data_IF_613922199557
#
_entry.id   IF_613922199557
#
_cell.length_a   1.000
_cell.length_b   1.000
_cell.length_c   1.000
_cell.angle_alpha   90.00
_cell.angle_beta   90.00
_cell.angle_gamma   90.00
#
_symmetry.space_group_name_H-M   'P 1'
#
loop_
_entity.id
_entity.type
_entity.pdbx_description
1 polymer ?
#
# COMPACT_ATOMS: atom_id res chain seq x y z
N UNK A 1 66.56 5.89 18.82
CA UNK A 1 64.93 5.41 17.99
C UNK A 1 64.81 4.34 18.33
N UNK A 2 63.47 4.59 19.37
CA UNK A 2 62.76 3.70 19.43
C UNK A 2 61.22 4.14 18.88
N UNK A 3 60.72 3.77 18.09
CA UNK A 3 59.38 4.59 17.68
C UNK A 3 58.03 3.34 17.98
N UNK A 4 57.34 4.00 19.09
CA UNK A 4 56.10 2.45 19.18
C UNK A 4 55.06 3.92 19.58
N UNK A 5 53.81 3.50 18.59
CA UNK A 5 52.77 4.50 18.08
C UNK A 5 51.89 3.83 18.81
N UNK A 6 50.70 5.56 18.71
CA UNK A 6 50.30 5.05 19.89
C UNK A 6 49.09 4.93 19.46
N UNK A 7 47.91 4.90 21.01
CA UNK A 7 46.59 4.02 21.20
C UNK A 7 45.52 4.57 20.37
N UNK A 8 44.28 3.33 19.87
CA UNK A 8 43.23 3.84 19.69
C UNK A 8 42.95 2.71 20.02
N UNK A 9 41.45 3.74 20.88
CA UNK A 9 40.37 2.70 22.08
C UNK A 9 39.36 2.38 20.99
N UNK A 10 39.20 1.68 20.67
CA UNK A 10 38.13 1.15 20.11
C UNK A 10 36.30 1.12 20.98
N UNK A 11 36.01 2.22 20.09
CA UNK A 11 34.49 2.73 21.23
C UNK A 11 33.51 1.50 20.10
N UNK A 12 33.02 0.58 21.02
CA UNK A 12 32.43 -0.25 21.11
C UNK A 12 30.56 0.00 20.33
N UNK A 13 30.62 0.73 19.30
CA UNK A 13 29.64 0.56 18.80
C UNK A 13 28.57 -0.60 19.11
N UNK A 14 27.56 -0.08 19.87
CA UNK A 14 26.37 -0.84 20.22
C UNK A 14 25.61 -0.56 19.09
N UNK A 15 25.28 -1.52 18.18
CA UNK A 15 23.94 -1.58 17.77
C UNK A 15 22.84 -1.68 18.42
N UNK A 16 22.12 -0.10 18.21
CA UNK A 16 20.85 -0.44 18.42
C UNK A 16 19.99 -1.12 17.74
N UNK A 17 20.10 -2.27 18.39
CA UNK A 17 18.47 -3.78 17.76
C UNK A 17 17.53 -2.74 17.81
N UNK A 18 16.77 -2.54 16.40
CA UNK A 18 15.64 -1.83 15.93
C UNK A 18 14.67 -2.53 17.09
N UNK A 19 13.86 -2.26 17.73
CA UNK A 19 13.17 -2.53 18.81
C UNK A 19 11.78 -2.87 18.05
N UNK A 20 11.54 -3.74 17.28
CA UNK A 20 10.33 -4.08 16.21
C UNK A 20 9.82 -3.88 16.97
N UNK A 21 8.67 -2.90 17.08
CA UNK A 21 7.34 -2.59 18.13
C UNK A 21 6.14 -3.47 17.55
N UNK A 22 5.91 -4.31 18.27
CA UNK A 22 4.88 -4.83 17.65
C UNK A 22 3.60 -4.36 17.08
N UNK A 23 3.94 -4.54 15.31
CA UNK A 23 2.65 -3.81 14.61
C UNK A 23 1.26 -4.05 15.11
N UNK A 24 0.31 -3.42 15.66
CA UNK A 24 -0.93 -3.91 16.48
C UNK A 24 -1.30 -3.72 14.82
N UNK A 25 -2.03 -4.96 14.50
CA UNK A 25 -2.79 -5.32 13.19
C UNK A 25 -3.83 -4.07 12.97
N UNK A 26 -3.61 -3.17 12.44
CA UNK A 26 -4.75 -2.41 12.51
C UNK A 26 -5.62 -1.87 11.09
N UNK A 27 -6.99 -2.99 11.56
CA UNK A 27 -7.94 -2.63 10.52
C UNK A 27 -7.69 -1.09 9.89
N UNK A 28 -8.26 -1.24 8.06
CA UNK A 28 -7.93 -0.20 7.46
C UNK A 28 -9.39 0.49 7.69
N UNK A 29 -9.18 1.98 7.39
CA UNK A 29 -10.24 2.80 8.07
C UNK A 29 -11.56 2.09 7.15
N UNK A 30 -12.79 2.20 7.30
CA UNK A 30 -13.99 1.96 6.92
C UNK A 30 -14.36 0.70 5.71
N UNK A 31 -13.34 -0.31 6.17
CA UNK A 31 -13.22 -1.68 5.17
C UNK A 31 -14.40 -1.89 5.16
N UNK A 32 -15.50 -2.09 6.46
CA UNK A 32 -16.79 -2.98 6.53
C UNK A 32 -17.89 -2.56 5.65
N UNK A 33 -17.64 -1.18 5.19
CA UNK A 33 -18.58 -0.35 4.27
C UNK A 33 -18.40 -0.57 2.94
N UNK A 34 -16.93 -0.68 2.31
CA UNK A 34 -16.41 -1.28 1.59
C UNK A 34 -16.78 -2.97 0.80
N UNK A 35 -16.97 -3.03 1.87
CA UNK A 35 -17.16 -4.78 1.51
C UNK A 35 -18.40 -5.32 1.76
N UNK A 36 -19.29 -4.37 1.87
CA UNK A 36 -20.39 -4.80 1.39
C UNK A 36 -21.04 -5.02 -0.17
N UNK A 37 -20.01 -4.83 -0.91
CA UNK A 37 -19.86 -4.26 -2.31
C UNK A 37 -19.24 -5.20 -2.82
N UNK A 38 -18.80 -6.29 -2.11
CA UNK A 38 -18.09 -7.69 -2.92
C UNK A 38 -18.68 -8.60 -3.78
N UNK A 39 -17.97 -8.63 -4.82
CA UNK A 39 -18.28 -9.79 -5.89
C UNK A 39 -18.22 -11.24 -5.58
N UNK A 40 -17.69 -11.69 -4.66
CA UNK A 40 -17.38 -12.96 -4.29
C UNK A 40 -17.29 -12.91 -2.54
N UNK A 41 -17.62 -13.64 -1.96
CA UNK A 41 -17.45 -14.42 -0.52
C UNK A 41 -16.00 -14.27 0.08
N UNK A 42 -15.90 -13.63 1.53
CA UNK A 42 -14.61 -13.14 1.89
C UNK A 42 -14.44 -14.15 3.17
N UNK A 43 -13.13 -14.69 3.38
CA UNK A 43 -12.64 -15.44 4.32
C UNK A 43 -13.02 -14.14 6.08
N UNK A 44 -13.27 -14.30 6.63
CA UNK A 44 -13.56 -13.68 8.01
C UNK A 44 -13.70 -14.13 8.97
N UNK A 45 -13.10 -15.71 8.75
CA UNK A 45 -12.88 -16.82 9.89
C UNK A 45 -11.89 -15.87 11.50
N UNK A 46 -10.58 -15.48 10.68
CA UNK A 46 -9.96 -14.85 11.47
C UNK A 46 -9.21 -13.05 10.66
N UNK A 47 -8.83 -12.71 11.76
CA UNK A 47 -8.39 -10.70 11.43
C UNK A 47 -7.59 -11.13 10.34
N UNK A 48 -6.50 -11.95 10.61
CA UNK A 48 -5.62 -12.58 9.79
C UNK A 48 -5.47 -12.77 8.10
N UNK A 49 -6.66 -13.54 8.21
CA UNK A 49 -6.79 -13.92 6.85
C UNK A 49 -7.98 -12.76 6.21
N UNK A 50 -8.78 -12.03 6.76
CA UNK A 50 -9.24 -11.28 6.30
C UNK A 50 -8.11 -9.88 6.14
N UNK A 51 -7.19 -9.54 6.82
CA UNK A 51 -6.66 -8.72 6.25
C UNK A 51 -5.48 -8.75 4.92
N UNK A 52 -4.80 -10.67 4.77
CA UNK A 52 -4.41 -10.97 4.12
C UNK A 52 -5.38 -10.97 2.14
N UNK A 53 -6.61 -11.18 2.67
CA UNK A 53 -7.20 -11.01 1.43
C UNK A 53 -7.66 -9.50 1.09
N UNK A 54 -7.43 -8.61 1.94
CA UNK A 54 -7.82 -6.93 1.88
C UNK A 54 -6.37 -6.72 0.90
N UNK A 55 -5.02 -7.25 1.34
CA UNK A 55 -3.77 -6.86 0.80
C UNK A 55 -4.03 -7.39 -0.46
N UNK A 56 -4.36 -8.49 -0.47
CA UNK A 56 -4.31 -9.15 -1.94
C UNK A 56 -5.59 -8.75 -3.31
N UNK A 57 -6.31 -8.01 -2.62
CA UNK A 57 -7.04 -6.91 -2.78
C UNK A 57 -8.69 -8.34 -3.34
N UNK A 58 -9.67 -7.55 -3.21
CA UNK A 58 -11.34 -7.99 -4.03
C UNK A 58 -11.99 -7.36 -4.88
N UNK A 59 -12.54 -7.83 -5.80
CA UNK A 59 -13.48 -7.21 -6.70
C UNK A 59 -15.00 -6.95 -6.24
N UNK A 60 -15.03 -5.50 -6.84
CA UNK A 60 -16.29 -4.98 -6.08
C UNK A 60 -16.93 -4.50 -7.69
N UNK A 61 -18.81 -4.39 -7.71
CA UNK A 61 -19.46 -4.16 -8.46
C UNK A 61 -19.03 -4.44 -9.85
N UNK A 62 -19.68 -6.09 -9.95
CA UNK A 62 -19.49 -6.98 -10.95
C UNK A 62 -18.24 -7.16 -11.60
N UNK A 63 -17.10 -6.83 -11.11
CA UNK A 63 -15.46 -7.41 -11.38
C UNK A 63 -15.03 -5.50 -11.98
N UNK A 64 -15.94 -4.68 -12.05
CA UNK A 64 -15.93 -3.30 -12.48
C UNK A 64 -14.54 -2.66 -11.73
N UNK A 65 -14.18 -2.73 -10.56
CA UNK A 65 -13.36 -2.44 -9.44
C UNK A 65 -12.58 -2.99 -9.15
N UNK A 66 -10.99 -2.95 -8.18
CA UNK A 66 -10.89 -3.97 -7.37
C UNK A 66 -10.04 -2.59 -6.38
N UNK A 67 -10.78 -3.44 -4.93
CA UNK A 67 -10.37 -2.83 -3.96
C UNK A 67 -9.21 -3.94 -3.15
N UNK A 68 -8.14 -3.36 -2.30
CA UNK A 68 -6.91 -3.79 -1.52
C UNK A 68 -6.63 -2.38 -0.82
N UNK A 69 -5.57 -3.21 0.29
CA UNK A 69 -4.81 -2.10 0.97
C UNK A 69 -3.16 -2.22 1.11
N UNK A 70 -2.59 -0.95 1.44
CA UNK A 70 -1.32 -1.05 0.64
C UNK A 70 -0.51 -1.11 1.88
N UNK A 71 0.67 -1.57 1.56
CA UNK A 71 1.95 -1.47 3.18
C UNK A 71 1.66 -0.86 4.27
N UNK A 72 0.91 0.55 3.94
CA UNK A 72 1.05 1.39 5.13
C UNK A 72 -0.79 1.96 5.30
N UNK A 73 -1.34 0.51 5.16
CA UNK A 73 -2.74 0.64 5.69
C UNK A 73 -3.42 1.44 5.04
N UNK A 74 -2.98 1.45 3.59
CA UNK A 74 -4.01 3.00 2.88
C UNK A 74 -5.51 2.14 1.89
N UNK A 75 -6.54 2.85 1.76
CA UNK A 75 -7.03 2.11 1.19
C UNK A 75 -6.83 2.60 -0.25
N UNK A 76 -6.79 1.63 -1.04
CA UNK A 76 -6.65 2.06 -2.66
C UNK A 76 -7.76 0.93 -3.64
N UNK A 77 -8.04 1.70 -4.82
CA UNK A 77 -9.07 1.29 -5.61
C UNK A 77 -8.42 1.30 -6.90
N UNK A 78 -9.31 0.63 -7.80
CA UNK A 78 -8.68 0.40 -8.95
C UNK A 78 -10.20 0.20 -9.59
N UNK A 79 -10.31 1.39 -10.63
CA UNK A 79 -11.50 1.56 -11.81
C UNK A 79 -10.90 0.62 -13.11
N UNK A 80 -11.72 -0.47 -13.45
CA UNK A 80 -11.52 -0.77 -14.98
C UNK A 80 -12.13 0.41 -15.51
N UNK A 81 -11.52 -0.15 -16.91
CA UNK A 81 -12.10 0.96 -18.04
C UNK A 81 -13.32 0.83 -18.36
N UNK A 82 -13.97 -0.04 -18.21
CA UNK A 82 -15.22 -0.03 -18.25
C UNK A 82 -16.45 0.59 -17.45
N UNK A 83 -16.04 0.80 -15.74
CA UNK A 83 -16.43 1.86 -15.20
C UNK A 83 -16.06 2.85 -14.58
N UNK A 84 -14.88 3.57 -15.31
CA UNK A 84 -14.17 4.52 -16.02
C UNK A 84 -15.40 5.65 -16.58
N UNK A 85 -16.12 6.65 -15.67
CA UNK A 85 -16.71 7.52 -16.28
C UNK A 85 -16.10 8.99 -15.64
N UNK A 86 -15.49 10.09 -16.93
CA UNK A 86 -14.98 11.12 -16.15
C UNK A 86 -16.09 12.17 -17.00
N UNK A 87 -16.60 13.22 -15.83
CA UNK A 87 -17.39 14.63 -16.29
C UNK A 87 -16.74 15.56 -17.74
N UNK A 88 -17.21 15.61 -18.03
CA UNK A 88 -16.44 16.30 -19.17
C UNK A 88 -14.90 15.98 -19.86
N UNK A 89 -14.77 14.89 -19.40
CA UNK A 89 -13.35 13.96 -20.10
C UNK A 89 -12.79 14.72 -21.68
N UNK A 90 -13.84 14.66 -22.61
CA UNK A 90 -13.43 15.66 -23.53
C UNK A 90 -13.85 17.06 -23.66
N UNK A 91 -13.48 17.61 -22.39
CA UNK A 91 -13.69 19.33 -22.68
C UNK A 91 -12.03 20.03 -22.10
N UNK A 92 -11.30 20.06 -23.41
CA UNK A 92 -10.20 20.54 -22.28
C UNK A 92 -9.89 21.32 -21.79
N UNK A 93 -11.06 22.01 -21.41
CA UNK A 93 -10.78 23.18 -20.52
C UNK A 93 -11.01 23.07 -19.22
N UNK A 94 -11.77 21.43 -19.04
CA UNK A 94 -12.15 21.11 -17.74
C UNK A 94 -11.04 19.67 -17.25
N UNK A 95 -10.64 19.14 -18.33
CA UNK A 95 -9.35 17.84 -18.29
C UNK A 95 -8.36 17.85 -19.19
N UNK A 96 -7.17 17.69 -19.26
CA UNK A 96 -6.17 17.50 -19.74
C UNK A 96 -5.37 16.19 -19.58
N UNK A 97 -5.64 15.52 -20.22
CA UNK A 97 -4.15 14.58 -20.78
C UNK A 97 -3.11 14.87 -21.35
N UNK A 98 -2.56 14.47 -19.75
CA UNK A 98 -0.77 14.68 -19.90
C UNK A 98 -0.50 13.64 -20.79
N UNK A 99 0.75 13.26 -21.86
CA UNK A 99 1.22 12.22 -22.05
C UNK A 99 2.52 12.57 -21.38
N UNK A 100 2.86 11.31 -20.33
CA UNK A 100 3.72 10.84 -19.78
C UNK A 100 4.87 10.02 -20.96
N UNK A 101 6.02 10.56 -21.13
CA UNK A 101 6.72 10.30 -21.69
C UNK A 101 7.33 8.89 -21.37
N UNK A 102 7.41 7.67 -21.31
CA UNK A 102 8.14 7.07 -20.83
C UNK A 102 9.51 6.85 -20.61
N UNK A 103 10.44 7.12 -19.92
CA UNK A 103 11.85 7.81 -19.66
C UNK A 103 12.26 6.38 -19.25
N UNK A 104 12.88 5.41 -20.18
CA UNK A 104 13.50 4.02 -19.91
C UNK A 104 14.56 4.84 -18.37
N UNK A 105 14.50 3.55 -17.14
CA UNK A 105 14.93 3.69 -16.66
C UNK A 105 16.27 2.96 -16.64
#
# INVERSE_FOLDING_TARGET
NISVRPTEKKTDFVDSRSSKTPEKTQVPYNYETILRDVDSPIDTSTMDKLISQLHYGVFLNQKRKKYWVDKNNKNCFMLFARDLSITWAENDRHWHWFYQNETSA
#
